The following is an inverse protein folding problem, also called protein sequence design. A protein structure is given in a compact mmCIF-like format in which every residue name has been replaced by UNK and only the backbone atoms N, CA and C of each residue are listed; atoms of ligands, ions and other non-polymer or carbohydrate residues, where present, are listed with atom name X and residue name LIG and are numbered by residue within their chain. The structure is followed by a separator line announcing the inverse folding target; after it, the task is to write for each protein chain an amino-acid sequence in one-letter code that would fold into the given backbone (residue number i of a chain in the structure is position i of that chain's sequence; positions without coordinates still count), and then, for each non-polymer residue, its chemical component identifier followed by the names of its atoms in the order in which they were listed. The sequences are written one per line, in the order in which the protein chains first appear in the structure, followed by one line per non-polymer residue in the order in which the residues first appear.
data_IF_024750261660
#
_entry.id   IF_024750261660
#
_cell.length_a   1.000
_cell.length_b   1.000
_cell.length_c   1.000
_cell.angle_alpha   90.00
_cell.angle_beta   90.00
_cell.angle_gamma   90.00
#
_symmetry.space_group_name_H-M   'P 1'
#
loop_
_entity.id
_entity.type
_entity.pdbx_description
1 polymer ?
#
# COMPACT_ATOMS: atom_id res chain seq x y z
N UNK A 1 11.94 -4.44 -17.11
CA UNK A 1 11.07 -4.88 -18.35
C UNK A 1 10.58 -3.79 -18.52
N UNK A 2 9.63 -3.29 -19.44
CA UNK A 2 9.59 -2.18 -20.21
C UNK A 2 8.94 -1.32 -19.49
N UNK A 3 7.55 -1.84 -18.31
CA UNK A 3 6.53 -1.22 -17.71
C UNK A 3 7.69 -0.43 -16.69
N UNK A 4 9.13 -1.11 -16.27
CA UNK A 4 9.65 -0.22 -15.13
C UNK A 4 10.88 0.61 -15.67
N UNK A 5 10.98 0.54 -17.47
CA UNK A 5 11.49 1.69 -17.73
C UNK A 5 10.84 2.55 -18.03
N UNK A 6 9.51 2.81 -17.84
CA UNK A 6 8.48 3.88 -18.40
C UNK A 6 8.61 4.79 -16.41
N UNK A 7 8.86 4.42 -15.88
CA UNK A 7 8.66 4.55 -14.46
C UNK A 7 10.35 5.77 -14.35
N UNK A 8 10.96 5.70 -15.12
CA UNK A 8 11.91 6.52 -15.17
C UNK A 8 12.10 8.33 -15.12
N UNK A 9 12.11 8.96 -14.35
CA UNK A 9 12.33 10.19 -14.13
C UNK A 9 10.74 10.53 -14.19
N UNK A 10 9.75 9.52 -13.66
CA UNK A 10 8.35 9.77 -13.56
C UNK A 10 8.52 10.16 -11.67
N UNK A 11 7.48 11.30 -11.41
CA UNK A 11 7.15 11.42 -9.79
C UNK A 11 6.29 10.70 -9.07
N UNK A 12 5.32 10.70 -9.80
CA UNK A 12 3.48 9.98 -9.15
C UNK A 12 3.37 9.24 -10.44
N UNK A 13 3.58 7.96 -9.74
CA UNK A 13 2.54 6.69 -10.46
C UNK A 13 1.63 5.73 -9.90
N UNK A 14 0.74 5.62 -11.02
CA UNK A 14 -0.99 5.51 -10.30
C UNK A 14 -0.99 4.23 -10.91
N UNK A 15 -1.93 3.23 -10.09
CA UNK A 15 -2.55 1.89 -10.55
C UNK A 15 -3.80 2.22 -10.08
N UNK A 16 -4.39 2.26 -11.10
CA UNK A 16 -6.09 2.12 -10.75
C UNK A 16 -6.62 0.74 -10.79
N UNK A 17 -7.50 0.43 -10.13
CA UNK A 17 -8.34 -0.35 -9.59
C UNK A 17 -7.80 -1.61 -10.10
N UNK A 18 -6.91 -2.02 -9.41
CA UNK A 18 -5.85 -3.56 -9.51
C UNK A 18 -7.20 -4.65 -9.44
N UNK A 19 -6.97 -5.99 -10.43
CA UNK A 19 -8.04 -6.81 -9.99
C UNK A 19 -7.97 -7.49 -8.43
N UNK A 20 -9.04 -7.85 -8.36
CA UNK A 20 -9.38 -8.45 -6.72
C UNK A 20 -8.88 -9.21 -6.73
N UNK A 21 -8.01 -9.74 -5.55
CA UNK A 21 -7.28 -10.65 -5.01
C UNK A 21 -5.42 -10.46 -5.72
N UNK A 22 -5.11 -9.37 -6.19
CA UNK A 22 -4.00 -8.97 -6.48
C UNK A 22 -3.17 -9.28 -5.22
N UNK A 23 -1.84 -10.13 -5.37
CA UNK A 23 -0.66 -10.25 -4.66
C UNK A 23 0.28 -9.55 -4.86
N UNK A 24 0.75 -8.71 -3.92
CA UNK A 24 1.91 -7.38 -4.35
C UNK A 24 3.24 -8.57 -4.15
N UNK A 25 3.90 -8.14 -5.42
CA UNK A 25 5.46 -8.52 -5.37
C UNK A 25 6.34 -7.85 -4.75
N UNK A 26 6.47 -7.88 -3.26
CA UNK A 26 6.94 -7.54 -2.27
C UNK A 26 8.37 -7.24 -2.46
N UNK A 27 9.43 -7.92 -2.99
CA UNK A 27 10.61 -7.82 -3.63
C UNK A 27 10.95 -6.25 -4.55
N UNK A 28 9.77 -6.60 -5.61
CA UNK A 28 9.84 -5.30 -6.45
C UNK A 28 9.00 -3.63 -5.54
N UNK A 29 8.32 -4.01 -4.76
CA UNK A 29 8.13 -3.18 -3.87
C UNK A 29 9.04 -2.03 -3.41
N UNK A 30 9.66 -3.02 -2.41
CA UNK A 30 11.04 -3.02 -1.94
C UNK A 30 12.24 -2.23 -2.61
N UNK A 31 12.28 -2.63 -3.82
CA UNK A 31 13.43 -2.28 -4.77
C UNK A 31 12.97 -0.96 -5.37
N UNK A 32 11.66 -0.78 -5.56
CA UNK A 32 11.14 0.58 -6.20
C UNK A 32 11.16 1.82 -5.09
N UNK A 33 10.86 0.87 -3.91
CA UNK A 33 10.67 2.37 -2.68
C UNK A 33 11.98 2.43 -2.37
N UNK A 34 12.63 1.62 -2.29
CA UNK A 34 14.30 1.27 -1.20
C UNK A 34 15.66 2.39 -1.70
N UNK A 35 14.90 3.08 -2.36
CA UNK A 35 16.79 4.09 -3.15
C UNK A 35 17.08 3.27 -3.78
N UNK A 36 17.13 2.27 -3.94
CA UNK A 36 17.91 1.06 -4.60
C UNK A 36 17.95 1.55 -6.55
N UNK A 37 18.93 1.49 -7.19
CA UNK A 37 19.26 1.51 -8.59
C UNK A 37 18.38 0.67 -9.29
N UNK A 38 17.58 0.79 -9.90
CA UNK A 38 16.90 0.27 -11.00
C UNK A 38 17.70 -0.09 -12.74
N UNK A 39 17.54 -1.45 -12.59
CA UNK A 39 17.92 -1.87 -14.13
C UNK A 39 16.77 -1.87 -15.19
N UNK A 40 16.71 -1.27 -16.12
CA UNK A 40 15.08 -1.58 -17.14
C UNK A 40 15.82 -1.04 -18.37
N UNK A 41 14.95 -1.89 -19.04
CA UNK A 41 15.04 -1.25 -21.04
C UNK A 41 13.87 -1.30 -21.45
N UNK A 42 13.75 -0.44 -22.40
CA UNK A 42 12.77 -0.33 -23.39
C UNK A 42 12.81 -1.59 -24.73
N UNK A 43 11.48 -2.25 -25.60
CA UNK A 43 11.80 -2.90 -26.14
C UNK A 43 13.16 -2.83 -27.08
N UNK A 44 13.88 -3.53 -27.78
CA UNK A 44 14.81 -3.45 -28.74
C UNK A 44 15.85 -2.37 -28.39
N UNK A 45 15.56 -2.24 -27.43
CA UNK A 45 16.91 -1.23 -26.51
C UNK A 45 17.80 -1.70 -25.79
N UNK A 46 18.64 -0.80 -25.21
CA UNK A 46 20.02 -1.26 -24.80
C UNK A 46 19.55 -1.18 -22.85
N UNK A 47 19.87 -1.68 -22.14
CA UNK A 47 19.62 -1.25 -20.60
C UNK A 47 20.15 -0.42 -19.90
N UNK A 48 19.22 0.57 -19.38
CA UNK A 48 20.01 1.41 -18.50
C UNK A 48 19.57 1.61 -16.51
N UNK A 49 20.29 2.17 -16.25
CA UNK A 49 20.11 2.27 -14.83
C UNK A 49 19.25 3.84 -14.13
N UNK A 50 18.24 3.59 -13.36
CA UNK A 50 17.74 4.75 -12.69
C UNK A 50 17.76 4.47 -11.65
N UNK A 51 17.55 5.22 -10.25
CA UNK A 51 16.39 5.70 -9.32
C UNK A 51 15.34 6.33 -9.48
N UNK A 52 14.64 5.01 -8.72
CA UNK A 52 13.26 5.79 -8.79
C UNK A 52 12.93 7.03 -7.88
N UNK A 53 12.47 8.08 -8.47
CA UNK A 53 12.01 9.37 -7.87
C UNK A 53 10.20 9.33 -7.34
N UNK A 54 9.71 7.94 -8.03
CA UNK A 54 8.20 8.50 -7.95
C UNK A 54 7.42 7.75 -6.44
N UNK A 55 6.18 8.24 -6.23
CA UNK A 55 5.48 7.78 -4.92
C UNK A 55 4.86 6.96 -5.87
N UNK A 56 4.38 5.68 -5.48
CA UNK A 56 3.33 4.74 -6.11
C UNK A 56 2.32 4.67 -5.56
N UNK A 57 0.78 5.24 -5.98
CA UNK A 57 -0.45 5.38 -5.55
C UNK A 57 -0.79 4.26 -5.94
N UNK A 58 -1.78 3.41 -5.60
CA UNK A 58 -2.81 2.56 -5.46
C UNK A 58 -3.89 2.75 -5.46
N UNK A 59 -4.91 3.13 -6.21
CA UNK A 59 -6.32 3.07 -5.56
C UNK A 59 -7.25 1.95 -5.77
N UNK A 60 -8.00 1.39 -4.93
CA UNK A 60 -8.21 0.04 -4.72
C UNK A 60 -9.23 0.10 -3.95
N UNK A 61 -10.39 -0.29 -4.25
CA UNK A 61 -11.99 -1.03 -3.15
C UNK A 61 -11.35 -2.12 -2.31
N UNK A 62 -10.09 -2.85 -2.81
CA UNK A 62 -10.16 -4.52 -2.11
C UNK A 62 -8.36 -3.92 -2.14
N UNK A 63 -8.11 -4.26 -0.71
CA UNK A 63 -6.45 -4.10 -0.41
C UNK A 63 -5.57 -5.81 -1.11
N UNK A 64 -4.71 -5.30 -1.40
CA UNK A 64 -4.02 -6.27 -1.86
C UNK A 64 -3.34 -7.10 -0.82
N UNK A 65 -3.34 -8.62 -1.07
CA UNK A 65 -2.59 -9.39 -0.01
C UNK A 65 -1.11 -9.00 -0.01
N UNK A 66 -0.37 -8.85 1.37
CA UNK A 66 0.88 -8.81 1.98
C UNK A 66 1.14 -10.16 2.66
N UNK A 67 2.10 -10.41 1.98
CA UNK A 67 2.97 -11.63 3.12
C UNK A 67 3.79 -11.63 3.90
N UNK A 68 4.49 -10.28 3.22
CA UNK A 68 6.11 -9.45 4.04
C UNK A 68 5.26 -8.30 5.09
N UNK A 69 5.38 -8.42 5.88
CA UNK A 69 4.77 -7.90 7.09
C UNK A 69 6.16 -6.58 7.52
N UNK A 70 7.42 -6.90 7.01
CA UNK A 70 8.40 -5.69 7.23
C UNK A 70 8.16 -4.42 6.20
N UNK A 71 7.42 -4.81 5.04
CA UNK A 71 6.47 -3.46 4.47
C UNK A 71 5.86 -2.47 5.06
N UNK A 72 5.30 -3.03 5.87
CA UNK A 72 4.43 -1.73 7.51
C UNK A 72 5.49 -1.42 8.04
N UNK A 73 6.16 -2.32 8.61
CA UNK A 73 7.27 -1.91 9.77
C UNK A 73 8.06 -1.04 9.22
N UNK A 74 8.84 -1.04 7.76
CA UNK A 74 9.11 0.34 7.12
C UNK A 74 8.64 0.81 6.68
N UNK A 75 7.65 1.46 7.05
CA UNK A 75 6.96 2.87 6.80
C UNK A 75 6.58 2.40 5.21
N UNK A 76 6.67 1.55 4.48
CA UNK A 76 6.52 1.59 2.99
C UNK A 76 5.38 1.43 2.50
N UNK A 77 4.10 1.20 3.19
CA UNK A 77 2.42 0.87 3.00
C UNK A 77 2.07 1.88 3.95
N UNK A 78 1.11 2.94 3.48
CA UNK A 78 0.46 3.79 3.95
C UNK A 78 -0.95 3.89 3.20
N UNK A 79 -2.15 3.68 4.28
CA UNK A 79 -3.58 3.62 3.61
C UNK A 79 -4.06 4.42 4.09
N UNK A 80 -4.73 4.80 3.07
CA UNK A 80 -5.36 6.67 2.80
C UNK A 80 -6.99 6.10 2.62
N UNK A 81 -7.85 6.21 3.64
CA UNK A 81 -9.03 5.98 3.75
C UNK A 81 -10.28 6.88 3.05
N UNK A 82 -10.93 6.55 2.24
CA UNK A 82 -11.73 7.57 1.60
C UNK A 82 -13.34 6.64 1.84
N UNK A 83 -13.71 6.55 2.56
CA UNK A 83 -14.66 5.94 3.42
C UNK A 83 -16.18 6.46 3.07
N UNK A 84 -16.32 7.65 2.87
CA UNK A 84 -17.12 8.73 2.18
C UNK A 84 -18.21 8.33 0.87
N UNK A 85 -19.48 7.61 0.97
CA UNK A 85 -20.19 7.54 -0.24
C UNK A 85 -20.58 8.60 -0.77
N UNK A 86 -20.99 8.55 -1.86
CA UNK A 86 -21.62 9.90 -1.98
C UNK A 86 -22.85 9.38 -2.82
N UNK A 87 -24.12 9.54 -2.75
CA UNK A 87 -25.32 9.47 -3.28
C UNK A 87 -25.33 10.60 -4.49
N UNK A 88 -26.51 9.58 -5.32
CA UNK A 88 -26.60 9.72 -7.28
C UNK A 88 -26.83 11.36 -7.05
N UNK A 89 -27.53 11.36 -6.37
CA UNK A 89 -27.98 13.09 -6.22
C UNK A 89 -26.77 14.10 -5.65
N UNK A 90 -25.90 13.67 -5.07
CA UNK A 90 -24.69 14.20 -4.73
C UNK A 90 -22.82 14.59 -5.75
N UNK A 91 -23.66 13.67 -6.47
CA UNK A 91 -22.23 13.49 -7.73
C UNK A 91 -22.47 14.38 -8.53
N UNK A 92 -21.06 14.99 -8.79
CA UNK A 92 -21.11 15.78 -9.79
C UNK A 92 -20.62 15.34 -10.94
N UNK A 93 -21.54 15.15 -11.87
CA UNK A 93 -21.15 14.24 -13.10
C UNK A 93 -19.80 15.58 -14.09
N UNK A 94 -19.64 16.22 -14.44
CA UNK A 94 -18.80 17.05 -14.93
C UNK A 94 -16.98 17.26 -13.61
N UNK A 95 -17.05 17.12 -12.96
CA UNK A 95 -16.02 17.22 -11.63
C UNK A 95 -14.67 16.80 -12.20
N UNK A 96 -14.34 16.15 -13.34
CA UNK A 96 -13.02 15.70 -14.18
C UNK A 96 -12.71 17.04 -15.28
N UNK A 97 -13.72 17.68 -15.83
CA UNK A 97 -13.85 18.70 -16.52
C UNK A 97 -13.66 19.52 -15.76
N UNK A 98 -14.06 19.96 -14.88
CA UNK A 98 -13.86 21.29 -13.84
C UNK A 98 -12.20 21.45 -13.38
N UNK A 99 -12.23 20.80 -12.99
CA UNK A 99 -10.43 19.97 -12.44
C UNK A 99 -9.56 20.84 -13.52
N UNK A 100 -9.59 20.57 -14.80
CA UNK A 100 -9.06 20.80 -16.17
C UNK A 100 -8.94 22.09 -16.60
N UNK A 101 -10.14 22.97 -16.10
CA UNK A 101 -10.01 24.07 -16.18
C UNK A 101 -8.73 25.41 -15.57
N UNK A 102 -8.19 26.08 -16.35
CA UNK A 102 -6.97 26.80 -15.40
C UNK A 102 -7.16 27.30 -14.64
N UNK A 103 -8.60 27.69 -14.09
CA UNK A 103 -8.34 28.37 -12.86
C UNK A 103 -8.48 27.27 -11.70
N UNK A 104 -9.23 26.51 -11.62
CA UNK A 104 -9.22 25.01 -11.07
C UNK A 104 -7.49 24.33 -11.10
N UNK A 105 -7.38 24.35 -12.05
CA UNK A 105 -5.91 23.99 -11.86
C UNK A 105 -4.72 24.68 -10.97
N UNK A 106 -4.90 25.93 -11.18
CA UNK A 106 -4.15 26.93 -10.99
C UNK A 106 -4.31 26.79 -9.03
N UNK A 107 -5.51 26.65 -8.46
CA UNK A 107 -6.09 26.18 -7.53
C UNK A 107 -5.59 25.59 -6.61
N UNK A 108 -5.50 24.15 -7.00
CA UNK A 108 -5.12 23.05 -6.64
C UNK A 108 -3.44 23.05 -6.88
N UNK A 109 -2.66 23.51 -7.80
CA UNK A 109 -0.99 24.14 -7.81
C UNK A 109 -1.15 24.81 -6.37
N UNK A 110 -2.14 25.67 -5.77
CA UNK A 110 -1.76 26.24 -4.76
C UNK A 110 -1.91 25.63 -3.93
N UNK A 111 -3.11 24.52 -3.52
CA UNK A 111 -3.55 23.56 -1.97
C UNK A 111 -2.31 22.83 -2.17
N UNK A 112 -1.30 22.47 -3.43
CA UNK A 112 0.47 21.50 -3.23
C UNK A 112 1.31 22.52 -2.88
N UNK A 113 1.04 23.86 -2.84
CA UNK A 113 2.39 24.47 -3.04
C UNK A 113 1.96 25.07 -0.89
N UNK A 114 0.95 24.69 -0.88
CA UNK A 114 0.45 25.04 0.96
C UNK A 114 0.81 23.73 1.66
N UNK A 115 0.52 22.66 0.63
CA UNK A 115 0.91 21.29 1.72
C UNK A 115 2.45 20.55 1.70
N UNK A 116 3.02 21.95 0.90
CA UNK A 116 4.32 21.17 0.61
C UNK A 116 5.24 21.66 1.65
N UNK A 117 4.62 22.96 1.97
CA UNK A 117 5.32 24.35 2.85
C UNK A 117 5.10 23.36 4.05
N UNK A 118 3.52 22.89 4.48
CA UNK A 118 3.59 22.52 5.88
C UNK A 118 4.08 20.87 5.91
N UNK A 119 4.45 20.47 4.85
CA UNK A 119 5.95 19.56 4.99
C UNK A 119 7.02 19.85 5.35
N UNK A 120 7.63 20.33 5.13
CA UNK A 120 8.76 21.50 5.32
C UNK A 120 8.59 22.03 6.76
N UNK A 121 8.06 22.40 6.96
CA UNK A 121 7.54 22.93 8.56
C UNK A 121 7.42 21.76 9.87
N UNK A 122 6.56 21.13 9.28
CA UNK A 122 6.24 19.58 10.21
C UNK A 122 5.98 18.35 10.18
N UNK A 123 7.44 18.09 8.70
CA UNK A 123 7.77 16.92 8.74
C UNK A 123 6.50 16.17 7.90
N UNK A 124 6.32 15.10 8.03
CA UNK A 124 5.36 14.17 7.63
C UNK A 124 4.25 13.57 8.87
N UNK A 125 3.52 14.34 8.90
CA UNK A 125 2.38 13.92 10.12
C UNK A 125 1.43 12.86 9.32
N UNK A 126 1.46 11.74 10.17
CA UNK A 126 0.28 10.52 9.95
C UNK A 126 -0.68 10.80 10.95
N UNK A 127 -1.98 11.91 10.30
CA UNK A 127 -3.35 12.02 10.43
C UNK A 127 -3.80 10.30 11.10
N UNK A 128 -4.51 10.61 12.43
CA UNK A 128 -4.97 9.25 13.06
C UNK A 128 -5.54 8.16 12.39
N UNK A 129 -6.74 8.51 11.31
CA UNK A 129 -7.18 7.97 10.19
C UNK A 129 -6.06 7.36 9.73
N UNK A 130 -5.24 7.80 8.98
CA UNK A 130 -4.50 6.96 7.98
C UNK A 130 -3.24 6.02 8.85
N UNK A 131 -3.14 6.37 10.24
CA UNK A 131 -2.68 5.48 11.20
C UNK A 131 -3.24 3.91 11.19
N UNK A 132 -4.98 4.66 12.07
CA UNK A 132 -5.94 3.45 12.01
C UNK A 132 -5.81 2.37 10.61
N UNK A 133 -5.83 2.86 9.58
CA UNK A 133 -6.31 2.16 8.77
C UNK A 133 -5.23 1.55 8.27
N UNK A 134 -3.95 2.15 8.10
CA UNK A 134 -2.86 1.22 7.90
C UNK A 134 -2.66 0.23 9.15
N UNK A 135 -2.95 0.34 10.37
CA UNK A 135 -2.68 -0.37 11.52
C UNK A 135 -4.06 -1.40 11.45
N UNK A 136 -4.84 -1.17 10.79
CA UNK A 136 -5.84 -2.30 10.76
C UNK A 136 -5.90 -3.08 9.52
N UNK A 137 -4.98 -2.91 8.70
CA UNK A 137 -4.64 -3.56 7.06
C UNK A 137 -3.30 -4.09 7.80
N UNK A 138 -2.19 -3.81 8.51
CA UNK A 138 -1.26 -4.71 8.78
C UNK A 138 -1.63 -5.80 9.74
N UNK A 139 -2.64 -5.19 10.75
CA UNK A 139 -3.16 -6.90 11.58
C UNK A 139 -3.94 -7.65 10.35
N UNK A 140 -4.62 -7.71 10.14
CA UNK A 140 -5.58 -8.20 9.00
C UNK A 140 -4.87 -8.80 7.78
N UNK A 141 -3.29 -8.78 7.81
CA UNK A 141 -2.62 -9.38 6.35
C UNK A 141 -1.66 -10.04 7.72
N UNK A 142 -1.43 -10.31 9.12
CA UNK A 142 -0.87 -10.66 9.60
C UNK A 142 -1.49 -12.24 10.16
N UNK A 143 -1.21 -13.16 9.30
CA UNK A 143 -2.03 -14.71 9.40
C UNK A 143 -1.34 -15.08 10.91
N UNK A 144 -0.19 -15.33 11.68
CA UNK A 144 0.07 -15.35 12.62
C UNK A 144 -0.59 -14.51 14.17
N UNK A 145 -0.33 -13.69 14.07
CA UNK A 145 -1.35 -12.65 15.02
C UNK A 145 -2.85 -13.37 15.40
N UNK A 146 -3.64 -13.01 13.92
CA UNK A 146 -4.70 -13.86 14.13
C UNK A 146 -5.40 -15.14 14.36
N UNK A 147 -4.32 -16.07 14.18
CA UNK A 147 -4.05 -17.15 14.81
C UNK A 147 -4.10 -17.15 16.31
N UNK A 148 -2.95 -16.12 16.53
CA UNK A 148 -2.86 -16.37 18.21
C UNK A 148 -3.93 -15.83 19.11
N UNK A 149 -4.64 -14.62 18.38
CA UNK A 149 -5.53 -13.82 18.94
C UNK A 149 -6.85 -15.41 19.06
N UNK A 150 -7.47 -16.12 17.85
CA UNK A 150 -8.27 -17.04 17.38
C UNK A 150 -8.03 -18.37 18.68
N UNK A 151 -7.09 -18.78 18.50
CA UNK A 151 -7.06 -19.97 19.10
C UNK A 151 -5.85 -20.26 20.22
N UNK A 152 -5.18 -19.30 20.56
CA UNK A 152 -4.07 -19.57 21.50
C UNK A 152 -4.39 -18.64 22.69
N UNK A 153 -4.86 -19.29 24.13
CA UNK A 153 -4.74 -18.42 25.43
C UNK A 153 -3.40 -18.00 26.06
N UNK A 154 -3.33 -16.99 26.24
CA UNK A 154 -2.23 -17.06 27.14
C UNK A 154 -2.00 -17.35 28.71
N UNK A 155 -1.86 -17.72 29.12
CA UNK A 155 -1.79 -18.64 30.42
C UNK A 155 -0.36 -18.74 31.41
N UNK A 156 0.36 -17.68 32.53
CA UNK A 156 1.39 -17.74 33.25
C UNK A 156 1.57 -19.43 33.51
N UNK A 157 2.63 -19.72 33.32
CA UNK A 157 3.35 -21.04 33.66
C UNK A 157 2.63 -22.26 32.48
N UNK A 158 1.91 -21.83 31.73
CA UNK A 158 1.48 -22.46 30.84
C UNK A 158 1.93 -23.18 29.31
N UNK A 159 2.89 -24.41 29.20
CA UNK A 159 3.36 -25.11 27.88
C UNK A 159 2.81 -25.43 27.28
N UNK A 160 3.32 -25.53 25.98
CA UNK A 160 2.75 -26.35 24.93
C UNK A 160 3.69 -26.99 23.68
N UNK A 161 3.47 -28.14 23.13
CA UNK A 161 4.94 -28.77 22.36
C UNK A 161 4.74 -27.55 21.10
N UNK A 162 5.43 -27.37 20.70
CA UNK A 162 5.79 -25.91 19.37
C UNK A 162 5.37 -27.07 18.19
N UNK A 163 5.33 -28.53 18.27
CA UNK A 163 4.89 -29.32 16.95
C UNK A 163 3.10 -29.43 17.01
N UNK A 164 2.66 -29.35 18.06
CA UNK A 164 1.41 -28.96 18.45
C UNK A 164 0.64 -27.71 18.07
N UNK A 165 1.52 -26.89 18.19
CA UNK A 165 1.20 -25.44 17.87
C UNK A 165 1.09 -25.15 16.54
N UNK A 166 2.20 -25.72 15.69
CA UNK A 166 2.34 -25.66 14.54
C UNK A 166 1.30 -27.07 13.48
N UNK A 167 0.72 -27.83 13.79
CA UNK A 167 0.39 -28.22 13.55
C UNK A 167 -1.56 -27.58 13.20
N UNK A 168 -1.82 -27.00 14.69
CA UNK A 168 -3.01 -25.86 14.62
C UNK A 168 -3.03 -25.22 13.92
N UNK A 169 -2.16 -24.53 13.48
CA UNK A 169 -1.62 -23.74 12.98
C UNK A 169 -1.87 -24.00 11.15
N UNK A 170 -1.44 -25.06 10.57
CA UNK A 170 -1.63 -25.46 9.89
C UNK A 170 -2.99 -25.98 9.34
N UNK A 171 -4.00 -26.43 10.29
CA UNK A 171 -5.00 -26.71 10.00
C UNK A 171 -6.02 -25.48 9.78
N UNK A 172 -5.69 -24.62 10.78
CA UNK A 172 -6.09 -22.93 10.46
C UNK A 172 -6.13 -22.22 9.69
N UNK A 173 -4.99 -22.48 8.62
CA UNK A 173 -4.23 -22.18 7.17
C UNK A 173 -5.63 -22.48 6.65
N UNK A 174 -5.36 -24.08 6.41
CA UNK A 174 -6.45 -24.52 5.45
C UNK A 174 -7.71 -24.13 5.54
N UNK A 175 -8.09 -24.43 6.97
CA UNK A 175 -9.57 -24.15 7.13
C UNK A 175 -10.12 -22.77 6.55
N UNK A 176 -9.13 -21.59 6.67
CA UNK A 176 -9.11 -20.02 6.18
C UNK A 176 -8.39 -20.12 4.84
N UNK A 177 -8.30 -20.92 4.15
CA UNK A 177 -7.64 -20.81 2.82
C UNK A 177 -6.42 -20.42 2.65
N UNK A 178 -5.58 -20.48 3.71
CA UNK A 178 -4.24 -19.80 3.98
C UNK A 178 -3.10 -20.39 3.27
N UNK A 179 -2.60 -20.64 2.87
CA UNK A 179 -0.67 -21.14 2.74
C UNK A 179 -0.37 -21.06 4.23
N UNK A 180 -0.10 -22.54 4.74
CA UNK A 180 0.90 -22.04 6.17
C UNK A 180 2.77 -22.21 5.65
#
# INVERSE_FOLDING_TARGET
TEDIARLAGVRFANISEPRRGLVLNEAQIKSMTGNDTLNARFLHENSFDFKPQFKLYVNTNYLPAITDMTLFSSGRIVIIPFDRHFEEWEQEQNLKAEFSRPEAASAILNWLIEGYTLLQEEGFPQPKAVKDATMSYQHDSDKMELFVEEFLEQEKDAECRTSAVYQAYRNWCNDNGYFA
#
